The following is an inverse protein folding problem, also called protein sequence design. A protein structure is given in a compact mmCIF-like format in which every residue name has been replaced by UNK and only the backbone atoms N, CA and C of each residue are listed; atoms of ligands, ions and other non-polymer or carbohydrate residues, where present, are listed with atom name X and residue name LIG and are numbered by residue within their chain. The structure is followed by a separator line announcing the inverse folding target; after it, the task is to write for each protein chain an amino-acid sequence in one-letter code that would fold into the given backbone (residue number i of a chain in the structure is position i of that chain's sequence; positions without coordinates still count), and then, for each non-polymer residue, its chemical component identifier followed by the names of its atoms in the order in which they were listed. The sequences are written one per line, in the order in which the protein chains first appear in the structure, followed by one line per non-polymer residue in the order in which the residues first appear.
data_IF_741375031006
#
_entry.id   IF_741375031006
#
_cell.length_a   1.000
_cell.length_b   1.000
_cell.length_c   1.000
_cell.angle_alpha   90.00
_cell.angle_beta   90.00
_cell.angle_gamma   90.00
#
_symmetry.space_group_name_H-M   'P 1'
#
loop_
_entity.id
_entity.type
_entity.pdbx_description
1 polymer ?
#
# COMPACT_ATOMS: atom_id res chain seq x y z
N UNK A 1 -67.67 -57.27 114.54
CA UNK A 1 -67.30 -57.53 113.36
C UNK A 1 -67.55 -57.46 111.96
N UNK A 2 -67.64 -56.14 111.89
CA UNK A 2 -67.99 -55.70 110.40
C UNK A 2 -66.90 -54.29 109.99
N UNK A 3 -65.49 -54.14 110.64
CA UNK A 3 -64.88 -52.77 110.02
C UNK A 3 -63.65 -53.70 110.06
N UNK A 4 -63.37 -54.65 109.73
CA UNK A 4 -61.83 -55.27 109.02
C UNK A 4 -62.10 -55.41 107.61
N UNK A 5 -63.10 -55.67 107.19
CA UNK A 5 -62.94 -56.09 105.73
C UNK A 5 -62.88 -54.84 104.81
N UNK A 6 -63.12 -53.47 105.05
CA UNK A 6 -63.24 -52.48 104.35
C UNK A 6 -61.75 -51.96 104.45
N UNK A 7 -61.10 -52.09 105.42
CA UNK A 7 -59.42 -51.37 105.46
C UNK A 7 -58.56 -51.96 104.52
N UNK A 8 -58.47 -53.43 104.71
CA UNK A 8 -57.83 -54.12 103.74
C UNK A 8 -58.37 -53.83 102.33
N UNK A 9 -59.13 -53.81 101.77
CA UNK A 9 -59.59 -53.51 100.23
C UNK A 9 -59.23 -52.00 99.91
N UNK A 10 -59.67 -51.11 100.96
CA UNK A 10 -59.15 -49.70 100.38
C UNK A 10 -57.44 -49.78 100.52
N UNK A 11 -56.64 -50.11 101.37
CA UNK A 11 -55.42 -50.32 101.02
C UNK A 11 -54.73 -51.57 99.87
N UNK A 12 -55.28 -52.07 99.08
CA UNK A 12 -54.85 -53.35 98.48
C UNK A 12 -55.80 -52.14 96.52
N UNK A 13 -56.88 -51.48 97.18
CA UNK A 13 -57.18 -50.15 95.89
C UNK A 13 -56.00 -49.55 95.65
N UNK A 14 -55.54 -48.83 96.95
CA UNK A 14 -54.77 -47.98 96.74
C UNK A 14 -53.05 -48.29 96.30
N UNK A 15 -52.73 -49.48 96.92
CA UNK A 15 -51.30 -49.93 96.55
C UNK A 15 -51.39 -50.16 94.90
N UNK A 16 -52.67 -50.66 94.37
CA UNK A 16 -52.79 -50.98 92.83
C UNK A 16 -52.74 -49.78 91.71
N UNK A 17 -53.41 -48.68 92.53
CA UNK A 17 -53.45 -47.78 91.91
C UNK A 17 -51.66 -46.83 91.96
N UNK A 18 -51.45 -46.69 93.12
CA UNK A 18 -49.58 -46.84 92.98
C UNK A 18 -49.18 -47.44 92.38
N UNK A 19 -49.51 -48.36 92.02
CA UNK A 19 -48.05 -49.28 91.23
C UNK A 19 -48.75 -48.82 89.58
N UNK A 20 -49.78 -48.57 89.30
CA UNK A 20 -50.37 -48.15 87.99
C UNK A 20 -49.41 -46.95 87.61
N UNK A 21 -49.60 -45.94 88.85
CA UNK A 21 -48.99 -44.53 88.54
C UNK A 21 -47.57 -44.52 88.58
N UNK A 22 -46.89 -45.37 89.76
CA UNK A 22 -45.51 -45.54 89.04
C UNK A 22 -44.86 -46.05 88.30
N UNK A 23 -45.71 -47.25 87.71
CA UNK A 23 -45.33 -48.12 86.11
C UNK A 23 -45.45 -46.57 85.01
N UNK A 24 -47.12 -46.14 85.38
CA UNK A 24 -46.87 -45.17 84.10
C UNK A 24 -46.07 -43.83 83.88
N UNK A 25 -45.69 -43.38 84.98
CA UNK A 25 -44.32 -42.23 85.21
C UNK A 25 -42.94 -42.81 85.13
N UNK A 26 -42.62 -44.52 85.61
CA UNK A 26 -41.77 -44.92 84.77
C UNK A 26 -41.38 -44.91 83.34
N UNK A 27 -42.71 -45.48 82.89
CA UNK A 27 -42.77 -45.50 80.78
C UNK A 27 -42.77 -43.59 79.93
N UNK A 28 -43.24 -42.82 80.90
CA UNK A 28 -43.27 -41.71 80.86
C UNK A 28 -41.90 -40.94 80.65
N UNK A 29 -40.94 -41.38 81.29
CA UNK A 29 -39.76 -40.82 81.96
C UNK A 29 -38.61 -41.97 80.99
N UNK A 30 -38.92 -42.66 80.77
CA UNK A 30 -38.13 -43.75 79.77
C UNK A 30 -38.68 -43.16 78.71
N UNK A 31 -39.38 -43.09 78.46
CA UNK A 31 -39.89 -42.25 76.89
C UNK A 31 -38.98 -40.91 76.34
N UNK A 32 -39.54 -40.12 77.54
CA UNK A 32 -38.60 -38.78 77.88
C UNK A 32 -37.15 -38.79 77.29
N UNK A 33 -36.57 -39.99 78.40
CA UNK A 33 -35.19 -39.95 77.63
C UNK A 33 -34.76 -40.49 76.77
N UNK A 34 -35.55 -41.62 76.00
CA UNK A 34 -35.44 -41.91 74.27
C UNK A 34 -35.36 -40.78 73.39
N UNK A 35 -36.70 -39.70 73.64
CA UNK A 35 -36.65 -38.63 72.73
C UNK A 35 -35.69 -37.96 72.78
N UNK A 36 -35.29 -37.77 74.25
CA UNK A 36 -33.82 -36.60 74.32
C UNK A 36 -32.81 -37.29 73.68
N UNK A 37 -32.86 -38.61 73.88
CA UNK A 37 -31.47 -39.43 72.84
C UNK A 37 -31.72 -39.13 71.38
N UNK A 38 -32.54 -39.14 70.65
CA UNK A 38 -33.18 -38.87 69.34
C UNK A 38 -32.78 -37.69 69.33
N UNK A 39 -33.26 -36.74 69.89
CA UNK A 39 -33.10 -35.09 69.51
C UNK A 39 -31.55 -35.03 69.50
N UNK A 40 -30.79 -35.26 71.01
CA UNK A 40 -29.43 -35.36 70.83
C UNK A 40 -28.52 -35.65 69.77
N UNK A 41 -28.99 -37.11 69.49
CA UNK A 41 -28.28 -37.79 68.48
C UNK A 41 -28.75 -37.05 66.64
N UNK A 42 -29.93 -36.60 66.73
CA UNK A 42 -30.39 -35.39 65.40
C UNK A 42 -29.63 -34.06 65.08
N UNK A 43 -29.20 -33.28 66.29
CA UNK A 43 -28.33 -32.40 66.65
C UNK A 43 -26.67 -32.38 66.14
N UNK A 44 -26.64 -33.57 66.92
CA UNK A 44 -24.60 -34.45 66.31
C UNK A 44 -24.66 -34.43 65.00
N UNK A 45 -25.88 -35.47 64.22
CA UNK A 45 -25.93 -35.42 62.70
C UNK A 45 -25.75 -34.44 61.88
N UNK A 46 -26.89 -33.62 62.38
CA UNK A 46 -26.74 -32.35 61.76
C UNK A 46 -25.67 -31.18 62.21
N UNK A 47 -24.92 -31.67 63.21
CA UNK A 47 -23.68 -30.20 63.20
C UNK A 47 -22.57 -31.04 62.50
N UNK A 48 -22.43 -32.74 62.44
CA UNK A 48 -21.44 -33.27 61.86
C UNK A 48 -21.60 -32.67 60.27
N UNK A 49 -22.76 -33.58 59.82
CA UNK A 49 -22.81 -33.07 58.40
C UNK A 49 -23.00 -31.28 57.91
N UNK A 50 -23.31 -30.03 58.43
CA UNK A 50 -22.86 -29.30 58.26
C UNK A 50 -21.35 -29.00 58.44
N UNK A 51 -20.70 -29.32 59.12
CA UNK A 51 -19.16 -29.58 58.73
C UNK A 51 -18.42 -29.87 58.06
N UNK A 52 -19.44 -31.08 57.16
CA UNK A 52 -18.72 -31.54 56.22
C UNK A 52 -18.84 -30.79 54.86
N UNK A 53 -20.21 -30.57 54.69
CA UNK A 53 -20.44 -29.37 53.87
C UNK A 53 -19.92 -28.47 53.59
N UNK A 54 -19.38 -27.82 54.93
CA UNK A 54 -18.76 -26.72 55.05
C UNK A 54 -16.98 -26.83 54.52
N UNK A 55 -16.76 -28.15 55.07
CA UNK A 55 -15.64 -28.64 53.97
C UNK A 55 -15.36 -28.67 52.60
N UNK A 56 -16.16 -29.41 52.09
CA UNK A 56 -16.91 -29.37 50.75
C UNK A 56 -17.03 -28.04 50.12
N UNK A 57 -17.59 -27.28 50.60
CA UNK A 57 -17.42 -26.09 50.15
C UNK A 57 -15.97 -25.34 49.80
N UNK A 58 -15.36 -25.66 50.86
CA UNK A 58 -14.27 -24.74 51.13
C UNK A 58 -13.53 -24.87 49.93
N UNK A 59 -13.48 -26.52 49.81
CA UNK A 59 -12.39 -27.47 48.49
C UNK A 59 -13.23 -26.67 47.22
N UNK A 60 -14.37 -26.89 47.27
CA UNK A 60 -14.73 -26.37 45.84
C UNK A 60 -14.38 -25.37 45.56
N UNK A 61 -14.88 -24.16 46.28
CA UNK A 61 -14.42 -22.68 46.24
C UNK A 61 -12.75 -22.44 45.60
N UNK A 62 -12.01 -23.44 46.20
CA UNK A 62 -10.49 -23.14 46.16
C UNK A 62 -10.29 -23.90 44.92
N UNK A 63 -10.82 -25.17 44.23
CA UNK A 63 -10.73 -25.64 43.35
C UNK A 63 -10.83 -24.80 42.30
N UNK A 64 -12.25 -24.01 42.27
CA UNK A 64 -13.07 -22.88 41.79
C UNK A 64 -11.92 -21.84 41.08
N UNK A 65 -11.53 -21.12 42.23
CA UNK A 65 -10.56 -19.83 41.90
C UNK A 65 -8.83 -20.96 41.50
N UNK A 66 -9.03 -21.43 41.57
CA UNK A 66 -7.64 -22.39 40.60
C UNK A 66 -8.02 -22.24 39.17
N UNK A 67 -9.14 -22.65 39.07
CA UNK A 67 -9.86 -23.02 37.57
C UNK A 67 -9.50 -21.46 36.92
N UNK A 68 -10.17 -20.79 37.48
CA UNK A 68 -10.18 -19.07 37.09
C UNK A 68 -9.08 -19.02 36.90
N UNK A 69 -7.87 -18.80 37.63
CA UNK A 69 -6.90 -18.11 37.53
C UNK A 69 -6.02 -19.04 36.38
N UNK A 70 -6.01 -20.55 36.23
CA UNK A 70 -5.39 -21.47 35.16
C UNK A 70 -6.22 -20.69 33.64
N UNK A 71 -7.88 -20.52 33.57
CA UNK A 71 -7.98 -19.87 32.23
C UNK A 71 -7.87 -18.24 32.40
N UNK A 72 -7.38 -17.66 33.28
CA UNK A 72 -7.06 -16.63 32.77
C UNK A 72 -5.72 -16.21 32.52
N UNK A 73 -4.70 -17.21 33.39
CA UNK A 73 -3.45 -17.34 32.34
C UNK A 73 -3.34 -18.13 30.83
N UNK A 74 -3.93 -18.39 30.89
CA UNK A 74 -4.52 -19.65 29.47
C UNK A 74 -4.97 -18.32 28.40
N UNK A 75 -5.74 -17.64 28.40
CA UNK A 75 -6.23 -16.53 28.04
C UNK A 75 -5.67 -15.53 27.63
N UNK A 76 -4.27 -15.01 28.69
CA UNK A 76 -3.67 -14.00 28.44
C UNK A 76 -2.25 -14.67 27.74
N UNK A 77 -1.97 -15.94 27.84
CA UNK A 77 -0.70 -15.96 26.69
C UNK A 77 -1.57 -16.64 25.18
N UNK A 78 -3.28 -17.00 25.57
CA UNK A 78 -3.24 -16.97 23.97
C UNK A 78 -3.40 -15.66 22.94
N UNK A 79 -3.84 -14.54 23.88
CA UNK A 79 -4.02 -13.42 23.56
C UNK A 79 -2.39 -12.63 22.73
N UNK A 80 -1.54 -13.10 23.72
CA UNK A 80 -0.01 -12.49 23.33
C UNK A 80 0.58 -13.68 22.23
N UNK A 81 0.10 -14.69 22.41
CA UNK A 81 0.67 -15.39 21.12
C UNK A 81 -0.36 -15.12 19.39
N UNK A 82 -1.20 -14.85 19.73
CA UNK A 82 -2.47 -14.19 18.61
C UNK A 82 -1.90 -12.86 18.17
N UNK A 83 -1.31 -12.02 19.12
CA UNK A 83 -0.78 -10.82 18.65
C UNK A 83 0.57 -10.91 17.91
N UNK A 84 1.33 -11.66 18.29
CA UNK A 84 2.87 -11.82 17.90
C UNK A 84 2.63 -12.26 16.47
N UNK A 85 1.59 -13.17 16.26
CA UNK A 85 1.31 -13.79 14.76
C UNK A 85 0.83 -12.85 14.22
N UNK A 86 -0.03 -11.96 14.15
CA UNK A 86 -0.16 -11.02 13.66
C UNK A 86 0.64 -9.72 13.57
N UNK A 87 1.43 -9.95 14.20
CA UNK A 87 2.75 -8.96 13.69
C UNK A 87 3.42 -9.46 12.66
N UNK A 88 3.63 -11.44 12.67
CA UNK A 88 4.91 -11.56 11.84
C UNK A 88 3.83 -11.54 10.62
N UNK A 89 2.72 -12.07 10.72
CA UNK A 89 1.49 -11.73 9.28
C UNK A 89 1.78 -10.70 8.72
N UNK A 90 1.50 -9.56 9.25
CA UNK A 90 1.81 -7.95 8.32
C UNK A 90 2.99 -7.45 8.11
N UNK A 91 4.06 -8.33 9.05
CA UNK A 91 5.33 -8.34 8.49
C UNK A 91 6.08 -8.90 6.84
N UNK A 92 5.50 -10.08 6.90
CA UNK A 92 5.44 -11.08 6.48
C UNK A 92 4.64 -10.27 4.65
N UNK A 93 3.58 -9.92 4.84
CA UNK A 93 2.69 -8.87 3.64
C UNK A 93 3.05 -7.82 3.13
N UNK A 94 3.59 -7.27 4.04
CA UNK A 94 4.87 -6.15 3.69
C UNK A 94 5.85 -6.43 2.87
N UNK A 95 6.96 -7.44 2.85
CA UNK A 95 7.78 -8.14 2.45
C UNK A 95 7.65 -8.99 1.05
N UNK A 96 6.11 -9.70 1.06
CA UNK A 96 5.51 -9.71 -0.08
C UNK A 96 5.09 -8.80 -1.22
N UNK A 97 5.15 -7.99 -0.08
CA UNK A 97 4.87 -6.30 -1.65
C UNK A 97 5.58 -6.14 -2.08
N UNK A 98 6.79 -5.35 -0.86
CA UNK A 98 8.36 -5.02 -1.80
C UNK A 98 8.72 -6.03 -2.52
N UNK A 99 8.65 -7.13 -2.64
CA UNK A 99 9.11 -8.62 -3.68
C UNK A 99 8.30 -8.76 -4.61
N UNK A 100 7.09 -8.37 -4.69
CA UNK A 100 6.12 -7.94 -5.84
C UNK A 100 6.17 -7.27 -6.51
N UNK A 101 7.00 -5.91 -5.91
CA UNK A 101 7.00 -4.39 -6.30
C UNK A 101 8.23 -4.57 -7.02
N UNK A 102 9.37 -5.20 -6.71
CA UNK A 102 10.78 -5.27 -6.70
C UNK A 102 10.54 -6.46 -8.08
N UNK A 103 9.64 -7.05 -8.59
CA UNK A 103 9.72 -8.40 -9.56
C UNK A 103 8.91 -7.06 -10.62
N UNK A 104 8.02 -6.81 -10.32
CA UNK A 104 6.89 -6.11 -11.28
C UNK A 104 7.98 -4.83 -12.07
N UNK A 105 8.75 -4.43 -11.32
CA UNK A 105 9.63 -3.19 -11.67
C UNK A 105 10.97 -4.09 -12.70
N UNK A 106 11.75 -4.99 -12.20
CA UNK A 106 12.05 -5.88 -13.01
C UNK A 106 11.78 -6.37 -14.35
N UNK A 107 10.70 -7.20 -14.60
CA UNK A 107 9.87 -6.88 -15.72
C UNK A 107 9.22 -5.99 -16.23
N UNK A 108 9.23 -4.58 -16.04
CA UNK A 108 9.20 -3.98 -17.12
C UNK A 108 10.50 -3.47 -17.03
N UNK A 109 10.83 -3.61 -16.75
CA UNK A 109 12.91 -3.15 -17.08
C UNK A 109 13.11 -4.35 -17.91
N UNK A 110 13.07 -5.30 -18.12
CA UNK A 110 14.13 -6.55 -19.01
C UNK A 110 12.75 -6.29 -20.41
N UNK A 111 11.51 -5.73 -20.19
CA UNK A 111 10.59 -5.42 -21.50
C UNK A 111 10.81 -4.19 -21.93
N UNK A 112 11.68 -3.11 -21.14
CA UNK A 112 12.21 -2.02 -22.34
C UNK A 112 13.10 -2.11 -22.94
N UNK A 113 13.74 -1.38 -23.77
CA UNK A 113 14.92 -1.16 -24.61
C UNK A 113 15.70 -1.02 -24.13
N UNK A 114 16.84 -2.29 -23.68
CA UNK A 114 17.91 -2.06 -23.23
C UNK A 114 19.09 -1.14 -23.32
N UNK A 115 18.89 -0.44 -24.66
CA UNK A 115 19.92 1.07 -25.53
C UNK A 115 19.27 2.00 -25.02
N UNK A 116 17.91 2.00 -25.11
CA UNK A 116 16.88 3.01 -24.33
C UNK A 116 17.57 3.24 -22.82
N UNK A 117 17.15 2.04 -21.78
CA UNK A 117 17.83 2.43 -20.29
C UNK A 117 18.98 3.22 -20.45
N UNK A 118 19.90 2.56 -21.32
CA UNK A 118 21.68 3.19 -21.14
C UNK A 118 21.76 4.52 -21.58
N UNK A 119 20.44 4.77 -22.80
CA UNK A 119 20.88 6.13 -23.24
C UNK A 119 20.17 7.00 -22.75
N UNK A 120 19.05 6.78 -21.69
CA UNK A 120 18.15 7.87 -20.81
C UNK A 120 19.24 8.60 -20.25
N UNK A 121 20.24 8.72 -19.97
CA UNK A 121 21.46 9.79 -19.41
C UNK A 121 21.54 10.41 -20.23
N UNK A 122 22.13 11.95 -19.32
CA UNK A 122 21.93 13.41 -20.29
C UNK A 122 22.96 13.50 -20.89
N UNK A 123 24.18 12.50 -21.57
CA UNK A 123 24.69 12.83 -22.74
C UNK A 123 25.72 11.43 -22.89
N UNK A 124 25.00 11.05 -23.55
CA UNK A 124 25.47 9.88 -24.20
C UNK A 124 25.63 9.14 -25.91
N UNK A 125 26.84 8.44 -26.07
CA UNK A 125 26.58 8.77 -27.93
C UNK A 125 25.65 7.63 -28.38
N UNK A 126 25.15 7.75 -29.06
CA UNK A 126 24.02 6.72 -29.61
C UNK A 126 25.23 5.85 -30.87
N UNK A 127 25.09 4.48 -31.31
CA UNK A 127 25.88 4.22 -32.07
C UNK A 127 24.84 4.54 -33.44
N UNK A 128 25.94 4.10 -34.73
CA UNK A 128 25.12 4.34 -35.49
C UNK A 128 24.22 3.50 -36.41
N UNK A 129 23.89 1.99 -35.45
CA UNK A 129 23.17 1.46 -35.59
C UNK A 129 21.89 1.18 -34.46
N UNK A 130 21.92 2.25 -33.57
CA UNK A 130 21.11 2.01 -32.63
C UNK A 130 19.32 3.06 -33.15
N UNK A 131 18.68 1.92 -33.33
CA UNK A 131 16.80 2.52 -33.67
C UNK A 131 16.32 1.80 -31.93
N UNK A 132 15.11 2.44 -31.78
CA UNK A 132 14.40 2.22 -30.89
C UNK A 132 14.00 0.68 -31.76
N UNK A 133 13.28 -0.07 -30.53
CA UNK A 133 12.87 -1.26 -30.96
C UNK A 133 11.44 -1.14 -31.44
N UNK A 134 10.47 0.16 -31.26
CA UNK A 134 9.21 -0.06 -31.83
C UNK A 134 8.87 1.57 -32.43
N UNK A 135 8.69 1.75 -33.20
CA UNK A 135 8.38 3.09 -33.72
C UNK A 135 7.08 2.94 -34.21
N UNK A 136 5.98 3.72 -33.98
CA UNK A 136 5.09 4.45 -34.90
C UNK A 136 5.11 5.61 -35.29
N UNK A 137 3.73 5.74 -36.46
CA UNK A 137 3.73 7.31 -36.74
C UNK A 137 2.69 7.53 -36.58
N UNK A 138 2.68 8.86 -36.13
CA UNK A 138 2.50 9.80 -35.43
C UNK A 138 1.20 10.45 -36.71
N UNK A 139 0.21 10.40 -35.78
CA UNK A 139 -1.17 10.56 -36.57
C UNK A 139 -0.96 11.87 -37.85
N UNK A 140 -1.20 11.92 -39.28
CA UNK A 140 -1.52 12.79 -40.15
C UNK A 140 -2.02 14.00 -39.37
N UNK A 141 -3.30 13.97 -38.77
CA UNK A 141 -3.59 15.31 -37.95
C UNK A 141 -2.48 16.25 -37.73
N UNK A 142 -1.82 16.04 -36.66
CA UNK A 142 -0.64 16.24 -35.53
C UNK A 142 0.24 16.85 -36.47
N UNK A 143 0.53 16.04 -37.58
CA UNK A 143 1.63 16.56 -38.25
C UNK A 143 1.62 17.99 -39.44
N UNK A 144 2.81 19.23 -39.53
CA UNK A 144 3.15 19.93 -39.79
C UNK A 144 3.06 20.00 -41.09
N UNK A 145 3.58 18.80 -41.71
CA UNK A 145 3.41 18.53 -43.26
C UNK A 145 2.71 17.35 -43.04
N UNK A 146 1.95 17.29 -44.13
CA UNK A 146 0.90 15.75 -43.96
C UNK A 146 1.71 14.99 -44.94
N UNK A 147 2.76 15.28 -45.52
CA UNK A 147 3.19 14.27 -46.86
C UNK A 147 4.41 13.86 -46.08
N UNK A 148 4.78 14.47 -44.93
CA UNK A 148 6.38 14.22 -44.23
C UNK A 148 5.85 12.76 -43.06
N UNK A 149 6.55 11.58 -43.00
CA UNK A 149 6.57 10.35 -41.87
C UNK A 149 7.47 10.64 -41.11
N UNK A 150 6.51 11.29 -40.07
CA UNK A 150 7.17 11.46 -38.51
C UNK A 150 7.02 10.27 -37.78
N UNK A 151 7.62 9.77 -37.39
CA UNK A 151 7.78 8.28 -36.21
C UNK A 151 8.13 8.53 -34.82
N UNK A 152 8.00 8.05 -33.38
CA UNK A 152 8.26 8.62 -32.04
C UNK A 152 8.09 7.16 -31.87
N UNK A 153 8.74 6.82 -30.64
CA UNK A 153 9.08 5.45 -29.72
C UNK A 153 7.52 4.98 -29.49
N UNK A 154 7.13 3.74 -30.04
CA UNK A 154 5.66 3.06 -29.86
C UNK A 154 4.94 3.48 -28.09
N UNK A 155 5.53 3.23 -27.55
CA UNK A 155 5.09 3.32 -26.03
C UNK A 155 4.99 5.42 -25.51
N UNK A 156 5.35 6.01 -26.48
CA UNK A 156 5.60 7.45 -26.63
C UNK A 156 4.32 7.97 -26.62
N UNK A 157 4.16 7.32 -28.20
CA UNK A 157 2.92 7.70 -29.00
C UNK A 157 1.30 8.09 -28.33
N UNK A 158 0.56 7.45 -27.36
CA UNK A 158 -0.24 7.38 -26.57
C UNK A 158 -0.28 8.82 -25.94
N UNK A 159 1.09 9.11 -24.81
CA UNK A 159 1.31 10.29 -24.43
C UNK A 159 1.09 11.61 -25.27
N UNK A 160 1.87 11.23 -26.48
CA UNK A 160 1.89 12.73 -27.55
C UNK A 160 0.69 13.28 -27.69
N UNK A 161 -0.30 12.08 -28.49
CA UNK A 161 -1.66 12.08 -28.80
C UNK A 161 -2.34 12.40 -27.44
N UNK A 162 -2.87 12.21 -26.88
CA UNK A 162 -3.18 13.08 -25.59
C UNK A 162 -2.83 14.50 -25.15
N UNK A 163 -1.41 14.78 -25.25
CA UNK A 163 -1.06 15.96 -25.33
C UNK A 163 -1.71 16.83 -26.25
N UNK A 164 -1.22 16.54 -27.27
CA UNK A 164 -1.80 17.50 -28.96
C UNK A 164 -3.42 17.27 -28.29
N UNK A 165 -4.35 16.38 -28.53
CA UNK A 165 -5.57 16.55 -28.27
C UNK A 165 -6.26 17.38 -26.79
N UNK A 166 -5.29 17.56 -26.02
CA UNK A 166 -5.48 18.18 -24.49
C UNK A 166 -5.56 19.70 -25.33
N UNK A 167 -4.18 19.69 -25.85
CA UNK A 167 -3.76 21.34 -26.02
C UNK A 167 -4.47 21.87 -27.11
N UNK A 168 -5.21 21.17 -28.37
CA UNK A 168 -6.60 21.38 -29.06
C UNK A 168 -7.64 21.23 -28.16
N UNK A 169 -8.47 20.98 -27.60
CA UNK A 169 -9.34 21.20 -26.75
C UNK A 169 -9.30 22.53 -26.14
N UNK A 170 -7.88 23.22 -25.55
CA UNK A 170 -6.98 24.15 -24.96
C UNK A 170 -7.50 25.78 -26.17
N UNK A 171 -7.59 25.34 -27.26
CA UNK A 171 -7.65 26.23 -28.39
C UNK A 171 -6.32 26.60 -29.01
N UNK A 172 -5.42 25.64 -28.40
CA UNK A 172 -3.76 26.00 -29.05
C UNK A 172 -3.45 24.77 -29.99
N UNK A 173 -2.59 25.04 -31.44
CA UNK A 173 -2.87 24.20 -32.59
C UNK A 173 -1.66 23.52 -32.52
N UNK A 174 -1.00 22.23 -31.61
CA UNK A 174 0.20 22.15 -31.55
C UNK A 174 0.49 20.80 -32.84
N UNK A 175 1.78 21.05 -33.42
CA UNK A 175 2.01 20.54 -34.58
C UNK A 175 3.34 19.96 -34.73
N UNK A 176 3.34 18.47 -34.58
CA UNK A 176 4.85 18.17 -34.80
C UNK A 176 5.94 18.30 -36.59
N UNK A 177 6.93 18.94 -36.08
CA UNK A 177 7.60 19.26 -37.15
C UNK A 177 8.76 18.32 -37.30
N UNK A 178 9.41 17.42 -36.25
CA UNK A 178 10.37 16.65 -36.48
C UNK A 178 10.02 15.55 -34.89
N UNK A 179 10.80 14.27 -35.27
CA UNK A 179 10.27 13.77 -34.44
C UNK A 179 11.50 12.34 -34.30
N UNK A 180 11.45 10.99 -34.60
CA UNK A 180 12.39 10.25 -34.58
C UNK A 180 13.06 10.77 -36.20
N UNK A 181 14.94 10.93 -35.52
CA UNK A 181 15.76 11.19 -36.48
C UNK A 181 17.10 9.33 -36.67
N UNK A 182 16.84 8.96 -37.12
CA UNK A 182 17.92 8.19 -37.50
C UNK A 182 19.53 8.63 -37.55
N UNK A 183 20.60 8.07 -37.08
CA UNK A 183 22.12 8.50 -36.79
C UNK A 183 22.26 9.17 -38.98
N UNK A 184 21.94 7.99 -39.38
CA UNK A 184 21.98 8.76 -41.13
C UNK A 184 21.70 9.93 -41.26
N UNK A 185 20.49 9.91 -40.93
CA UNK A 185 19.45 11.01 -41.15
C UNK A 185 20.32 12.54 -40.21
N UNK A 186 20.69 12.46 -39.40
CA UNK A 186 21.59 13.62 -38.84
C UNK A 186 22.71 14.06 -39.10
N UNK A 187 22.79 12.74 -39.46
CA UNK A 187 24.36 13.14 -40.54
C UNK A 187 24.22 14.00 -41.84
N UNK A 188 23.43 13.24 -42.32
CA UNK A 188 22.55 14.36 -43.76
C UNK A 188 21.96 15.77 -43.19
N UNK A 189 21.59 16.35 -42.40
CA UNK A 189 21.25 16.93 -41.73
C UNK A 189 22.16 18.08 -40.92
N UNK A 190 23.19 17.45 -40.67
CA UNK A 190 24.27 18.38 -40.18
C UNK A 190 25.19 18.67 -41.21
N UNK A 191 25.80 18.18 -42.31
CA UNK A 191 26.21 18.02 -43.48
C UNK A 191 25.94 19.37 -44.30
N UNK A 192 24.48 18.87 -44.04
CA UNK A 192 23.89 20.39 -45.14
C UNK A 192 23.84 21.65 -44.09
N UNK A 193 23.59 21.38 -43.03
CA UNK A 193 23.78 22.84 -41.93
C UNK A 193 25.25 23.51 -42.58
N UNK A 194 26.14 22.69 -42.14
CA UNK A 194 27.14 23.04 -42.30
C UNK A 194 27.74 24.18 -43.94
N UNK A 195 27.38 23.25 -45.21
CA UNK A 195 26.86 23.98 -46.37
C UNK A 195 26.27 25.32 -46.26
N UNK A 196 25.60 25.12 -45.56
CA UNK A 196 24.28 26.92 -45.79
C UNK A 196 25.37 27.59 -44.29
N UNK A 197 25.26 27.34 -43.62
CA UNK A 197 25.37 27.85 -42.60
C UNK A 197 27.08 28.51 -42.21
N UNK A 198 28.24 27.58 -42.33
CA UNK A 198 29.14 26.95 -42.06
C UNK A 198 29.64 26.34 -40.49
N UNK A 199 30.44 25.44 -41.00
CA UNK A 199 30.79 24.61 -40.15
C UNK A 199 30.64 25.16 -38.59
N UNK A 200 31.61 26.15 -38.55
CA UNK A 200 30.96 26.79 -36.66
C UNK A 200 29.84 27.03 -36.53
N UNK A 201 28.75 27.71 -37.15
CA UNK A 201 27.96 28.38 -37.25
C UNK A 201 26.51 26.83 -36.67
N UNK A 202 26.83 25.63 -37.83
CA UNK A 202 26.23 24.63 -37.53
C UNK A 202 26.32 23.64 -36.70
N UNK A 203 27.38 24.11 -35.69
CA UNK A 203 27.63 23.41 -34.55
C UNK A 203 26.69 24.25 -33.53
N UNK A 204 26.61 25.03 -33.13
CA UNK A 204 25.81 26.03 -31.95
C UNK A 204 24.73 25.90 -31.99
N UNK A 205 24.13 24.83 -33.45
CA UNK A 205 22.19 24.74 -32.99
C UNK A 205 21.46 23.09 -33.67
N UNK A 206 23.03 22.60 -33.85
CA UNK A 206 22.71 21.09 -34.43
C UNK A 206 23.48 20.19 -33.85
N UNK A 207 23.06 18.93 -32.94
CA UNK A 207 24.03 17.98 -32.41
C UNK A 207 24.55 17.14 -33.89
N UNK A 208 26.01 17.06 -33.02
CA UNK A 208 26.27 15.62 -34.14
C UNK A 208 25.53 14.31 -34.00
N UNK A 209 26.06 13.54 -35.34
CA UNK A 209 25.19 12.03 -35.06
C UNK A 209 25.67 11.41 -34.18
N UNK A 210 24.75 10.57 -33.40
CA UNK A 210 25.02 10.07 -32.37
C UNK A 210 24.85 10.88 -31.00
N UNK A 211 24.58 12.10 -30.94
CA UNK A 211 24.27 13.23 -29.89
C UNK A 211 22.94 13.48 -29.76
N UNK A 212 22.11 13.26 -30.91
CA UNK A 212 20.67 14.14 -31.00
C UNK A 212 19.45 12.96 -30.01
N UNK A 213 19.04 13.83 -29.30
CA UNK A 213 18.03 12.85 -28.57
C UNK A 213 17.06 12.43 -29.40
N UNK A 214 16.66 12.84 -30.86
CA UNK A 214 15.67 12.58 -32.41
C UNK A 214 16.21 10.95 -32.41
N UNK A 215 17.38 10.56 -32.12
CA UNK A 215 17.65 9.09 -32.00
C UNK A 215 16.83 8.54 -31.13
N UNK A 216 16.50 8.76 -30.16
CA UNK A 216 16.15 7.93 -28.96
C UNK A 216 13.96 7.60 -29.25
N UNK A 217 14.14 8.25 -30.09
CA UNK A 217 12.52 8.37 -30.72
C UNK A 217 11.46 8.73 -29.21
N UNK A 218 12.13 9.70 -28.37
CA UNK A 218 11.29 10.28 -27.56
C UNK A 218 11.47 11.61 -27.61
N UNK A 219 12.12 11.89 -28.46
CA UNK A 219 12.29 13.48 -28.56
C UNK A 219 11.31 14.16 -29.64
N UNK A 220 10.75 15.36 -29.86
CA UNK A 220 9.72 16.16 -30.34
C UNK A 220 9.90 17.82 -30.90
N UNK A 221 10.30 18.30 -31.93
CA UNK A 221 10.19 19.47 -32.62
C UNK A 221 8.76 20.05 -32.80
N UNK A 222 8.19 20.93 -31.99
CA UNK A 222 6.42 21.59 -32.33
C UNK A 222 6.58 22.37 -32.92
N UNK A 223 5.81 22.68 -33.57
CA UNK A 223 4.94 24.14 -34.60
C UNK A 223 4.10 24.29 -34.03
N UNK A 224 3.40 25.14 -35.03
CA UNK A 224 2.39 25.95 -35.40
C UNK A 224 1.53 26.38 -36.59
N UNK A 225 0.88 26.32 -37.38
CA UNK A 225 -0.11 26.96 -38.60
C UNK A 225 0.47 28.01 -38.23
N UNK A 226 0.72 29.50 -37.25
CA UNK A 226 1.00 30.39 -37.47
C UNK A 226 2.67 30.92 -37.95
N UNK A 227 3.45 29.75 -37.81
CA UNK A 227 4.81 29.78 -37.68
C UNK A 227 5.17 29.20 -39.46
N UNK A 228 4.06 28.78 -39.86
CA UNK A 228 4.27 28.18 -41.08
C UNK A 228 5.37 27.27 -41.19
N UNK A 229 5.63 26.61 -40.12
CA UNK A 229 6.33 25.30 -39.47
C UNK A 229 7.73 25.51 -39.53
N UNK A 230 7.90 26.98 -39.19
CA UNK A 230 9.47 27.78 -38.91
C UNK A 230 8.92 27.35 -37.67
N UNK A 231 10.52 27.23 -36.84
CA UNK A 231 10.59 26.70 -35.45
C UNK A 231 11.04 28.08 -34.88
N UNK A 232 12.02 28.86 -35.53
CA UNK A 232 12.05 30.55 -34.67
C UNK A 232 11.07 31.12 -34.65
N UNK A 233 10.82 31.65 -33.40
CA UNK A 233 9.94 32.37 -32.52
C UNK A 233 8.82 31.76 -31.95
N UNK A 234 8.90 30.21 -31.87
CA UNK A 234 7.32 29.52 -31.19
C UNK A 234 8.08 29.84 -29.90
N UNK A 235 8.79 30.46 -29.17
CA UNK A 235 8.78 30.97 -27.54
C UNK A 235 7.54 32.12 -27.74
N UNK A 236 7.36 32.39 -28.31
CA UNK A 236 6.26 33.71 -28.28
C UNK A 236 4.84 32.95 -28.93
N UNK A 237 4.97 32.41 -29.17
CA UNK A 237 3.06 31.55 -29.35
C UNK A 237 2.48 30.93 -28.50
N UNK A 238 1.37 30.85 -28.07
CA UNK A 238 0.23 30.23 -27.07
C UNK A 238 0.72 28.89 -26.78
N UNK A 239 1.02 28.30 -27.54
CA UNK A 239 1.37 26.77 -27.80
C UNK A 239 2.56 26.72 -27.03
N UNK A 240 3.62 27.68 -27.02
CA UNK A 240 4.96 27.22 -26.18
C UNK A 240 4.24 27.72 -24.87
N UNK A 241 3.46 28.82 -24.38
CA UNK A 241 3.04 28.80 -22.99
C UNK A 241 2.60 28.20 -22.51
N UNK A 242 1.34 26.80 -23.56
CA UNK A 242 0.52 25.96 -23.12
C UNK A 242 1.39 24.90 -22.95
N UNK A 243 2.33 24.63 -23.44
CA UNK A 243 3.18 23.89 -23.29
C UNK A 243 4.11 23.31 -22.21
N UNK A 244 4.45 24.97 -21.94
CA UNK A 244 5.17 25.06 -20.64
C UNK A 244 4.23 24.75 -19.12
N UNK A 245 3.18 25.01 -19.15
CA UNK A 245 2.19 24.87 -18.04
C UNK A 245 1.63 23.50 -18.08
N UNK A 246 1.61 22.60 -19.36
CA UNK A 246 1.01 21.59 -19.20
C UNK A 246 1.91 20.32 -19.56
N UNK A 247 2.61 20.11 -20.54
CA UNK A 247 3.67 19.14 -20.65
C UNK A 247 3.69 18.01 -19.98
N UNK A 248 4.07 18.39 -18.68
CA UNK A 248 5.09 17.59 -17.67
C UNK A 248 3.65 16.22 -17.17
N UNK A 249 2.43 16.83 -17.46
CA UNK A 249 1.21 15.87 -17.00
C UNK A 249 1.13 14.79 -17.86
N UNK A 250 1.91 14.82 -19.57
CA UNK A 250 2.12 14.03 -20.29
C UNK A 250 3.42 13.64 -20.56
N UNK A 251 3.85 13.96 -19.73
CA UNK A 251 5.30 12.81 -19.35
C UNK A 251 6.62 13.89 -20.16
N UNK A 252 6.08 15.06 -20.76
CA UNK A 252 7.20 16.03 -21.59
C UNK A 252 7.64 17.27 -20.66
N UNK A 253 9.00 17.22 -21.36
CA UNK A 253 9.58 18.54 -20.78
C UNK A 253 11.02 19.33 -21.65
N UNK A 254 10.78 20.35 -21.70
CA UNK A 254 11.68 21.53 -22.71
C UNK A 254 13.49 20.47 -21.91
N UNK A 255 13.63 20.18 -23.00
CA UNK A 255 15.30 19.71 -22.59
C UNK A 255 16.29 20.96 -23.02
N UNK A 256 16.32 21.77 -23.70
CA UNK A 256 16.66 22.74 -23.75
C UNK A 256 16.36 24.14 -23.30
N UNK A 257 16.04 24.82 -21.99
CA UNK A 257 15.54 25.85 -21.95
C UNK A 257 16.68 26.82 -21.82
N UNK A 258 15.83 28.21 -21.91
CA UNK A 258 16.26 29.68 -21.74
C UNK A 258 17.76 29.71 -20.83
N UNK A 259 18.72 30.45 -20.97
CA UNK A 259 19.57 30.02 -19.77
C UNK A 259 20.40 29.19 -19.21
N UNK A 260 20.22 27.98 -20.03
CA UNK A 260 20.95 26.81 -20.00
C UNK A 260 22.81 26.90 -20.42
N UNK A 261 23.53 25.46 -19.69
CA UNK A 261 24.79 25.97 -20.34
C UNK A 261 25.71 25.21 -20.68
N UNK A 262 24.42 23.73 -21.13
CA UNK A 262 25.01 22.47 -22.04
C UNK A 262 24.51 23.09 -23.44
N UNK A 263 23.10 23.67 -23.88
CA UNK A 263 23.03 23.67 -25.57
C UNK A 263 22.24 25.15 -25.51
N UNK A 264 22.48 25.40 -26.84
CA UNK A 264 21.13 26.27 -27.07
C UNK A 264 19.71 26.13 -27.10
N UNK A 265 19.49 27.30 -26.34
CA UNK A 265 17.83 27.30 -26.37
C UNK A 265 17.22 27.24 -27.56
N UNK A 266 16.38 25.93 -27.68
CA UNK A 266 15.37 25.49 -28.54
C UNK A 266 13.95 25.25 -27.53
N UNK A 267 12.87 26.27 -27.69
CA UNK A 267 12.32 26.01 -26.85
C UNK A 267 11.05 25.12 -27.64
N UNK A 268 11.02 24.90 -28.85
CA UNK A 268 10.07 23.44 -29.62
C UNK A 268 10.58 22.57 -29.46
N UNK A 269 11.94 22.17 -28.73
CA UNK A 269 12.27 20.59 -28.50
C UNK A 269 11.79 20.30 -27.20
N UNK A 270 11.08 19.42 -27.25
CA UNK A 270 10.44 18.71 -26.13
C UNK A 270 10.98 17.14 -26.21
N UNK A 271 11.28 17.01 -25.00
CA UNK A 271 11.41 15.11 -24.84
C UNK A 271 10.74 14.70 -23.78
N UNK A 272 10.10 13.30 -23.93
CA UNK A 272 9.38 12.26 -23.38
C UNK A 272 10.33 11.98 -22.11
N UNK A 273 10.41 11.74 -21.04
CA UNK A 273 11.37 11.33 -20.06
C UNK A 273 10.32 10.27 -18.59
N UNK A 274 8.59 10.61 -18.89
CA UNK A 274 7.88 9.70 -18.24
C UNK A 274 7.63 10.89 -17.01
N UNK A 275 5.64 10.31 -17.26
CA UNK A 275 5.11 11.65 -16.49
C UNK A 275 5.66 11.57 -14.82
N UNK A 276 5.94 10.68 -14.36
CA UNK A 276 6.47 10.70 -12.75
C UNK A 276 7.44 11.39 -12.89
N UNK A 277 8.70 11.29 -13.85
CA UNK A 277 9.89 12.55 -13.63
C UNK A 277 9.29 13.57 -13.90
N UNK A 278 8.44 13.83 -15.18
CA UNK A 278 8.19 15.18 -16.06
C UNK A 278 7.48 16.21 -14.64
N UNK A 279 6.86 15.27 -13.83
CA UNK A 279 5.61 15.83 -12.52
C UNK A 279 7.13 15.95 -11.58
N UNK A 280 7.99 15.61 -11.32
CA UNK A 280 8.89 15.71 -10.25
C UNK A 280 9.49 17.57 -10.83
N UNK A 281 9.80 17.01 -12.00
CA UNK A 281 11.04 18.31 -12.43
C UNK A 281 10.08 19.53 -12.13
N UNK A 282 8.96 19.55 -12.82
CA UNK A 282 7.69 20.87 -12.56
C UNK A 282 7.52 21.31 -11.74
N UNK A 283 7.12 19.75 -10.31
CA UNK A 283 7.04 20.81 -8.61
C UNK A 283 8.33 21.01 -8.12
N UNK A 284 9.49 20.60 -8.54
CA UNK A 284 10.66 21.20 -8.01
C UNK A 284 11.41 22.18 -8.63
N UNK A 285 10.77 22.50 -9.71
CA UNK A 285 11.28 24.29 -10.44
C UNK A 285 12.57 23.91 -11.50
N UNK A 286 12.95 22.32 -11.40
CA UNK A 286 14.27 21.89 -12.25
C UNK A 286 14.07 21.36 -13.45
N UNK A 287 15.44 20.98 -14.47
CA UNK A 287 15.47 20.88 -15.51
C UNK A 287 16.28 19.43 -15.83
N UNK A 288 15.86 18.51 -16.52
CA UNK A 288 16.02 17.43 -16.98
C UNK A 288 17.79 16.85 -16.65
N UNK A 289 18.56 18.14 -17.47
CA UNK A 289 20.14 18.29 -17.49
C UNK A 289 20.57 18.91 -16.21
N UNK A 290 19.73 19.16 -14.89
CA UNK A 290 20.75 19.66 -13.85
C UNK A 290 20.32 18.38 -12.83
N UNK A 291 19.37 17.42 -13.20
CA UNK A 291 19.41 16.13 -12.42
C UNK A 291 21.08 15.43 -12.36
N UNK A 292 20.99 14.94 -10.99
CA UNK A 292 21.85 14.02 -10.60
C UNK A 292 20.83 12.95 -11.48
N UNK A 293 22.49 11.84 -12.25
CA UNK A 293 21.88 10.73 -12.55
C UNK A 293 20.67 10.04 -11.98
N UNK A 294 21.51 9.21 -10.76
CA UNK A 294 20.92 8.37 -9.94
C UNK A 294 19.34 8.75 -9.36
N UNK A 295 19.22 10.07 -9.86
CA UNK A 295 17.48 10.40 -9.62
C UNK A 295 17.07 9.70 -10.59
N UNK A 296 17.79 10.36 -11.72
CA UNK A 296 16.87 9.84 -13.45
C UNK A 296 16.31 8.43 -13.03
N UNK A 297 17.69 7.64 -12.79
CA UNK A 297 17.79 6.13 -12.79
C UNK A 297 16.64 5.63 -11.82
N UNK A 298 16.06 6.02 -10.73
CA UNK A 298 14.94 5.66 -9.81
C UNK A 298 13.56 5.73 -10.60
N UNK A 299 13.09 6.35 -12.04
CA UNK A 299 11.98 6.82 -12.82
C UNK A 299 12.60 5.97 -14.00
N UNK A 300 13.28 5.17 -13.80
CA UNK A 300 13.74 4.38 -15.64
C UNK A 300 12.61 2.98 -15.39
N UNK A 301 12.29 2.48 -14.05
CA UNK A 301 11.83 1.42 -14.16
C UNK A 301 9.85 1.53 -14.76
N UNK A 302 9.48 2.70 -14.58
CA UNK A 302 7.97 3.27 -14.88
C UNK A 302 8.38 4.41 -15.95
N UNK A 303 8.87 4.82 -16.70
CA UNK A 303 9.28 5.68 -17.73
C UNK A 303 8.56 5.82 -18.83
N UNK A 304 7.13 4.55 -18.95
CA UNK A 304 6.50 4.52 -19.85
C UNK A 304 4.96 4.58 -19.11
N UNK A 305 4.94 4.54 -17.96
CA UNK A 305 3.58 4.32 -17.32
C UNK A 305 2.73 5.47 -17.04
#
# INVERSE_FOLDING_TARGET
MQDIGKSCIIDGMKNFFDKIITQNVCIALAVGLCLFGILKYIDYRVEFNSKQIDTEKTILSERVATLENLVKGTQSNLSDVLQQEQEKNNSLTNQVNEVTNTVGALSKLSKTDPELLKKYSKVYFLNEHYVPISLSDVGVSFRSAKSNNYQIHSNVLPHLEEMITAGNADGVALLVQSAYRSFGTQSILKSNYKVIYGAGTANSFSADQGYSEHQLGTAIDFTTLKTSGALEGFDKTPEFKWLTENAYKYGFVISYPAGNKYYKYEPWHWRFVGVALATYLHDNNMYFYDLDQRLIDNYLANIFD
#
